data_IF_551852463039
#
_entry.id   IF_551852463039
#
_cell.length_a   1.000
_cell.length_b   1.000
_cell.length_c   1.000
_cell.angle_alpha   90.00
_cell.angle_beta   90.00
_cell.angle_gamma   90.00
#
_symmetry.space_group_name_H-M   'P 1'
#
loop_
_entity.id
_entity.type
_entity.pdbx_description
1 polymer ?
#
# COMPACT_ATOMS: atom_id res chain seq x y z
N UNK A 1 -54.99 -51.33 29.76
CA UNK A 1 -53.45 -52.67 29.24
C UNK A 1 -52.14 -51.60 29.84
N UNK A 2 -51.51 -51.41 30.64
CA UNK A 2 -50.43 -50.39 30.72
C UNK A 2 -49.48 -51.53 31.17
N UNK A 3 -48.11 -51.62 30.55
CA UNK A 3 -46.80 -51.72 30.65
C UNK A 3 -46.52 -51.56 32.10
N UNK A 4 -45.53 -51.85 32.80
CA UNK A 4 -45.08 -51.62 34.55
C UNK A 4 -43.52 -51.94 34.41
N UNK A 5 -43.09 -50.57 35.09
CA UNK A 5 -41.89 -51.44 35.86
C UNK A 5 -40.22 -50.49 35.32
N UNK A 6 -40.55 -49.10 35.91
CA UNK A 6 -39.36 -48.63 36.12
C UNK A 6 -37.78 -49.60 37.12
N UNK A 7 -36.89 -49.95 36.54
CA UNK A 7 -35.59 -50.06 37.13
C UNK A 7 -35.31 -49.11 37.65
N UNK A 8 -34.99 -48.41 39.16
CA UNK A 8 -33.70 -47.79 39.79
C UNK A 8 -33.35 -48.55 40.51
N UNK A 9 -32.15 -48.55 40.81
CA UNK A 9 -31.16 -49.10 41.77
C UNK A 9 -30.77 -48.33 43.06
N UNK A 10 -30.58 -48.47 44.37
CA UNK A 10 -30.52 -48.02 45.84
C UNK A 10 -29.87 -47.58 45.88
N UNK A 11 -29.73 -45.99 46.43
CA UNK A 11 -28.83 -45.27 46.87
C UNK A 11 -28.36 -45.89 48.49
N UNK A 12 -27.12 -45.98 48.25
CA UNK A 12 -26.61 -46.30 49.73
C UNK A 12 -26.10 -44.79 50.41
N UNK A 13 -26.89 -45.00 51.18
CA UNK A 13 -26.62 -44.19 52.27
C UNK A 13 -24.96 -44.42 53.28
N UNK A 14 -24.12 -43.91 52.42
CA UNK A 14 -22.82 -43.82 53.52
C UNK A 14 -22.15 -42.98 54.17
N UNK A 15 -22.93 -42.80 56.04
CA UNK A 15 -22.10 -41.70 56.79
C UNK A 15 -20.90 -42.41 57.06
N UNK A 16 -19.98 -42.11 56.79
CA UNK A 16 -18.74 -41.34 57.51
C UNK A 16 -18.19 -40.37 57.13
N UNK A 17 -18.49 -39.72 58.35
CA UNK A 17 -17.20 -39.36 59.54
C UNK A 17 -16.32 -38.52 59.17
N UNK A 18 -15.63 -37.39 59.36
CA UNK A 18 -14.96 -36.77 60.42
C UNK A 18 -13.15 -37.22 59.57
N UNK A 19 -12.48 -36.44 58.70
CA UNK A 19 -10.87 -36.37 58.71
C UNK A 19 -10.53 -35.20 57.93
N UNK A 20 -11.20 -33.77 58.56
CA UNK A 20 -10.40 -32.57 57.72
C UNK A 20 -10.55 -31.10 58.82
N UNK A 21 -10.09 -32.18 60.12
CA UNK A 21 -9.37 -30.78 60.64
C UNK A 21 -8.15 -30.48 60.65
N UNK A 22 -7.09 -30.65 59.84
CA UNK A 22 -6.16 -30.02 59.20
C UNK A 22 -5.89 -28.44 58.77
N UNK A 23 -7.48 -28.21 58.47
CA UNK A 23 -7.12 -27.30 57.09
C UNK A 23 -7.73 -25.49 57.82
N UNK A 24 -7.34 -25.62 59.17
CA UNK A 24 -8.34 -24.60 60.11
C UNK A 24 -6.55 -23.49 60.50
N UNK A 25 -5.35 -24.03 60.23
CA UNK A 25 -3.98 -23.55 60.26
C UNK A 25 -3.68 -22.81 59.75
N UNK A 26 -4.05 -22.72 58.37
CA UNK A 26 -4.08 -21.42 56.98
C UNK A 26 -4.55 -20.41 57.05
N UNK A 27 -5.33 -20.18 58.38
CA UNK A 27 -6.13 -18.77 58.04
C UNK A 27 -5.45 -17.62 59.18
N UNK A 28 -4.50 -17.53 59.33
CA UNK A 28 -4.04 -16.53 59.53
C UNK A 28 -4.03 -14.90 58.91
N UNK A 29 -4.65 -14.05 58.79
CA UNK A 29 -4.97 -13.40 58.15
C UNK A 29 -3.33 -12.02 58.09
N UNK A 30 -2.49 -12.11 59.09
CA UNK A 30 -1.17 -11.83 59.07
C UNK A 30 0.22 -11.89 58.48
N UNK A 31 -0.02 -13.36 57.37
CA UNK A 31 0.70 -13.81 56.33
C UNK A 31 0.48 -13.90 55.40
N UNK A 32 0.33 -12.21 54.63
CA UNK A 32 0.75 -11.67 53.67
C UNK A 32 2.05 -11.11 52.98
N UNK A 33 2.67 -11.93 52.33
CA UNK A 33 4.30 -11.20 52.22
C UNK A 33 3.54 -10.03 51.01
N UNK A 34 4.54 -8.87 51.45
CA UNK A 34 4.26 -7.21 50.59
C UNK A 34 4.40 -7.93 49.30
N UNK A 35 3.16 -7.52 48.63
CA UNK A 35 2.83 -7.20 47.42
C UNK A 35 4.03 -6.78 46.36
N UNK A 36 4.65 -7.83 45.57
CA UNK A 36 5.87 -7.42 44.69
C UNK A 36 4.94 -6.96 43.61
N UNK A 37 5.84 -5.61 42.97
CA UNK A 37 5.47 -4.63 42.18
C UNK A 37 5.05 -5.21 40.75
N UNK A 38 4.13 -4.48 40.57
CA UNK A 38 3.30 -5.12 38.90
C UNK A 38 4.45 -4.56 37.66
N UNK A 39 5.77 -5.22 37.35
CA UNK A 39 6.54 -4.89 36.75
C UNK A 39 6.52 -5.70 35.51
N UNK A 40 5.31 -5.89 34.86
CA UNK A 40 5.01 -6.85 33.56
C UNK A 40 4.37 -5.43 32.45
N UNK A 41 4.96 -5.20 31.63
CA UNK A 41 4.24 -4.43 30.64
C UNK A 41 3.35 -5.43 29.55
N UNK A 42 2.17 -5.76 30.80
CA UNK A 42 1.22 -6.86 30.18
C UNK A 42 -0.06 -5.72 29.13
N UNK A 43 0.54 -5.00 28.32
CA UNK A 43 -0.57 -4.28 27.56
C UNK A 43 -0.45 -3.97 26.20
N UNK A 44 0.02 -4.31 25.40
CA UNK A 44 -0.15 -4.08 23.60
C UNK A 44 -0.07 -5.68 23.18
N UNK A 45 0.12 -6.83 23.53
CA UNK A 45 -0.50 -7.88 23.06
C UNK A 45 -2.06 -7.86 22.78
N UNK A 46 -3.27 -7.42 23.76
CA UNK A 46 -4.22 -7.84 23.70
C UNK A 46 -5.28 -6.32 22.68
N UNK A 47 -4.57 -5.61 22.45
CA UNK A 47 -4.86 -4.90 21.79
C UNK A 47 -4.67 -4.97 19.69
N UNK A 48 -4.13 -6.14 19.97
CA UNK A 48 -4.04 -6.48 18.44
C UNK A 48 -4.68 -8.09 18.00
N UNK A 49 -5.18 -9.06 18.90
CA UNK A 49 -5.61 -10.25 18.69
C UNK A 49 -7.09 -10.57 18.88
N UNK A 50 -8.05 -9.35 19.24
CA UNK A 50 -9.42 -9.80 19.86
C UNK A 50 -10.19 -10.65 19.16
N UNK A 51 -9.78 -10.18 17.64
CA UNK A 51 -10.94 -10.53 16.20
C UNK A 51 -10.64 -11.53 15.51
N UNK A 52 -9.45 -12.19 15.92
CA UNK A 52 -9.21 -13.12 14.63
C UNK A 52 -9.62 -14.75 15.72
N UNK A 53 -10.86 -14.96 15.85
CA UNK A 53 -11.73 -16.41 15.93
C UNK A 53 -11.98 -16.83 14.37
N UNK A 54 -11.23 -17.99 14.18
CA UNK A 54 -11.91 -18.56 12.42
C UNK A 54 -12.80 -19.29 13.17
N UNK A 55 -13.99 -19.16 13.02
CA UNK A 55 -15.29 -19.68 12.80
C UNK A 55 -15.11 -21.30 11.94
N UNK A 56 -15.03 -22.63 12.57
CA UNK A 56 -14.58 -23.86 11.63
C UNK A 56 -15.82 -23.96 10.64
N UNK A 57 -15.56 -24.06 9.31
CA UNK A 57 -16.91 -24.40 8.47
C UNK A 57 -17.33 -25.51 8.62
N UNK A 58 -19.16 -25.60 8.27
CA UNK A 58 -19.49 -26.82 8.58
C UNK A 58 -19.23 -27.63 7.24
N UNK A 59 -19.72 -29.10 6.59
CA UNK A 59 -18.92 -29.85 5.74
C UNK A 59 -20.23 -29.41 5.00
N UNK A 60 -19.51 -29.77 3.48
CA UNK A 60 -20.28 -28.93 2.33
C UNK A 60 -21.63 -29.78 2.20
N UNK A 61 -22.69 -29.67 2.60
CA UNK A 61 -23.76 -30.79 2.30
C UNK A 61 -24.71 -30.35 0.77
N UNK A 62 -25.05 -31.17 -0.22
CA UNK A 62 -25.61 -30.97 -1.44
C UNK A 62 -27.39 -30.49 -0.64
N UNK A 63 -28.14 -30.07 -1.45
CA UNK A 63 -29.29 -29.44 -1.17
C UNK A 63 -30.20 -30.61 -1.40
N UNK A 64 -31.47 -31.39 -1.20
CA UNK A 64 -32.04 -32.15 -1.00
C UNK A 64 -32.86 -32.02 -2.29
N UNK A 65 -33.14 -30.54 -2.24
CA UNK A 65 -34.19 -30.42 -3.51
C UNK A 65 -33.71 -29.76 -4.50
N UNK A 66 -32.16 -30.27 -4.78
CA UNK A 66 -31.09 -29.52 -6.21
C UNK A 66 -32.56 -30.28 -7.56
N UNK A 67 -33.12 -31.07 -7.48
CA UNK A 67 -34.13 -31.68 -8.43
C UNK A 67 -35.21 -30.76 -8.40
N UNK A 68 -36.16 -30.11 -7.78
CA UNK A 68 -36.75 -29.29 -7.31
C UNK A 68 -36.51 -27.67 -8.05
N UNK A 69 -35.31 -27.52 -8.25
CA UNK A 69 -34.98 -25.94 -8.60
C UNK A 69 -34.37 -26.00 -9.84
N UNK A 70 -34.81 -24.69 -10.37
CA UNK A 70 -35.37 -24.77 -11.78
C UNK A 70 -33.52 -24.43 -12.27
N UNK A 71 -33.13 -25.05 -13.94
CA UNK A 71 -31.97 -25.05 -14.51
C UNK A 71 -31.02 -24.28 -14.25
N UNK A 72 -31.31 -22.73 -13.79
CA UNK A 72 -30.12 -21.35 -13.21
C UNK A 72 -29.89 -21.42 -12.07
N UNK A 73 -30.57 -21.64 -11.31
CA UNK A 73 -31.11 -22.42 -9.72
C UNK A 73 -30.55 -23.30 -9.62
N UNK A 74 -30.24 -24.23 -9.93
CA UNK A 74 -29.41 -25.50 -10.13
C UNK A 74 -28.17 -25.28 -10.03
N UNK A 75 -27.87 -24.51 -11.57
CA UNK A 75 -26.26 -24.10 -11.71
C UNK A 75 -25.93 -23.14 -10.85
N UNK A 76 -26.50 -22.22 -10.61
CA UNK A 76 -25.70 -21.15 -9.23
C UNK A 76 -25.70 -22.52 -7.81
N UNK A 77 -26.21 -23.18 -7.48
CA UNK A 77 -26.22 -24.16 -6.04
C UNK A 77 -25.00 -24.98 -6.68
N UNK A 78 -25.27 -25.98 -7.77
CA UNK A 78 -23.53 -26.53 -8.36
C UNK A 78 -22.66 -25.49 -8.02
N UNK A 79 -22.30 -24.73 -8.72
CA UNK A 79 -21.36 -23.58 -8.69
C UNK A 79 -21.36 -23.27 -6.91
N UNK A 80 -22.37 -23.18 -5.94
CA UNK A 80 -21.88 -22.55 -4.81
C UNK A 80 -21.40 -23.85 -3.93
N UNK A 81 -21.67 -25.00 -4.22
CA UNK A 81 -21.20 -26.03 -4.02
C UNK A 81 -19.84 -26.59 -4.18
N UNK A 82 -19.62 -26.14 -5.13
CA UNK A 82 -17.93 -26.07 -6.19
C UNK A 82 -17.24 -25.59 -4.93
N UNK A 83 -17.48 -24.15 -5.05
CA UNK A 83 -16.80 -22.82 -4.23
C UNK A 83 -16.57 -23.63 -2.74
N UNK A 84 -17.73 -24.02 -2.35
CA UNK A 84 -17.48 -24.16 -0.71
C UNK A 84 -16.98 -25.48 -0.60
N UNK A 85 -16.71 -26.73 -1.43
CA UNK A 85 -16.02 -28.02 -1.19
C UNK A 85 -14.73 -27.59 -1.43
N UNK A 86 -14.41 -26.34 -2.56
CA UNK A 86 -12.60 -26.20 -2.85
C UNK A 86 -12.16 -25.46 -1.57
N UNK A 87 -13.50 -24.52 -0.96
CA UNK A 87 -12.95 -24.02 0.32
C UNK A 87 -12.63 -24.69 1.34
N UNK A 88 -13.46 -25.58 1.52
CA UNK A 88 -13.19 -26.43 2.94
C UNK A 88 -11.86 -28.03 2.20
N UNK A 89 -11.99 -27.75 1.56
CA UNK A 89 -10.39 -28.83 0.63
C UNK A 89 -9.57 -27.72 1.34
N UNK A 90 -9.29 -26.76 0.71
CA UNK A 90 -7.85 -25.92 0.72
C UNK A 90 -8.30 -25.60 2.34
N UNK A 91 -9.02 -25.41 3.19
CA UNK A 91 -9.29 -24.81 4.66
C UNK A 91 -10.24 -25.54 5.13
N UNK A 92 -10.58 -26.48 5.77
CA UNK A 92 -11.50 -26.70 6.78
C UNK A 92 -11.18 -26.29 7.92
N UNK A 93 -10.32 -25.15 8.14
CA UNK A 93 -10.28 -24.20 9.68
C UNK A 93 -11.27 -22.85 9.13
N UNK A 94 -10.88 -22.61 8.00
CA UNK A 94 -11.72 -21.18 8.19
C UNK A 94 -10.55 -20.23 8.03
N UNK A 95 -9.44 -20.91 8.11
CA UNK A 95 -8.02 -19.78 7.64
C UNK A 95 -8.29 -19.01 6.04
N UNK A 96 -8.37 -19.64 5.43
CA UNK A 96 -8.43 -18.65 3.85
C UNK A 96 -9.28 -17.43 4.21
N UNK A 97 -10.59 -17.79 5.18
CA UNK A 97 -11.56 -16.92 4.87
C UNK A 97 -11.25 -15.57 5.70
N UNK A 98 -10.30 -15.85 6.96
CA UNK A 98 -9.89 -14.80 7.51
C UNK A 98 -9.05 -14.25 7.10
N UNK A 99 -8.33 -14.88 6.32
CA UNK A 99 -6.99 -14.31 5.35
C UNK A 99 -7.01 -13.63 4.56
N UNK A 100 -8.38 -14.33 3.38
CA UNK A 100 -8.42 -13.23 2.26
C UNK A 100 -9.47 -11.76 3.44
N UNK A 101 -10.21 -11.70 4.53
CA UNK A 101 -10.72 -10.49 4.64
C UNK A 101 -9.84 -9.56 5.83
N UNK A 102 -8.68 -10.11 6.21
CA UNK A 102 -7.22 -9.40 6.50
C UNK A 102 -6.65 -8.70 5.35
N UNK A 103 -6.26 -9.51 4.46
CA UNK A 103 -6.01 -9.60 3.09
C UNK A 103 -6.71 -7.99 2.99
N UNK A 104 -7.69 -8.50 2.26
CA UNK A 104 -8.95 -7.38 1.85
C UNK A 104 -8.97 -5.67 3.22
N UNK A 105 -9.18 -6.17 3.96
CA UNK A 105 -9.17 -4.55 5.25
C UNK A 105 -7.24 -4.06 5.22
N UNK A 106 -6.56 -4.82 5.20
CA UNK A 106 -5.07 -4.42 5.20
C UNK A 106 -4.65 -3.34 3.51
N UNK A 107 -5.31 -4.05 2.88
CA UNK A 107 -5.49 -3.38 1.35
C UNK A 107 -6.27 -2.11 1.99
N UNK A 108 -7.64 -2.08 1.96
CA UNK A 108 -8.77 -1.06 2.28
C UNK A 108 -7.25 0.21 2.67
N UNK A 109 -7.09 -0.65 4.32
CA UNK A 109 -6.31 0.65 4.91
C UNK A 109 -4.96 1.35 4.47
N UNK A 110 -4.47 0.44 3.15
CA UNK A 110 -3.52 1.63 2.44
C UNK A 110 -3.89 1.66 1.72
N UNK A 111 -4.85 1.60 0.88
CA UNK A 111 -5.39 1.88 -0.10
C UNK A 111 -6.25 3.47 -0.20
N UNK A 112 -6.65 3.67 1.39
CA UNK A 112 -7.61 4.81 1.55
C UNK A 112 -6.15 6.16 2.08
N UNK A 113 -5.30 5.78 2.43
CA UNK A 113 -4.60 6.41 2.55
C UNK A 113 -3.65 7.36 0.86
N UNK A 114 -3.51 6.10 0.13
CA UNK A 114 -2.57 6.05 -0.98
C UNK A 114 -3.94 6.94 -2.10
N UNK A 115 -4.94 6.66 -2.26
CA UNK A 115 -5.88 7.43 -2.75
C UNK A 115 -6.11 8.93 -2.26
N UNK A 116 -5.94 9.32 -0.93
CA UNK A 116 -6.09 10.43 -0.17
C UNK A 116 -5.20 11.62 -0.77
N UNK A 117 -3.67 10.32 -0.59
CA UNK A 117 -2.52 11.62 -0.61
C UNK A 117 -1.98 11.48 -1.88
N UNK A 118 -2.20 10.37 -3.12
CA UNK A 118 -1.80 10.47 -4.54
C UNK A 118 -2.06 12.15 -5.15
N UNK A 119 -3.81 12.62 -4.91
CA UNK A 119 -3.76 13.95 -5.78
C UNK A 119 -3.14 14.86 -4.71
N UNK A 120 -2.97 15.02 -3.52
CA UNK A 120 -1.96 15.83 -3.12
C UNK A 120 -0.69 16.08 -3.25
N UNK A 121 0.03 14.96 -3.67
CA UNK A 121 0.97 14.68 -3.97
C UNK A 121 1.50 14.87 -5.87
N UNK A 122 0.33 14.62 -6.45
CA UNK A 122 0.42 15.56 -7.99
C UNK A 122 0.17 16.76 -8.06
N UNK A 123 -0.76 17.29 -7.38
CA UNK A 123 -0.93 18.79 -7.54
C UNK A 123 0.26 19.23 -6.82
N UNK A 124 1.05 18.95 -6.42
CA UNK A 124 1.78 19.67 -5.69
C UNK A 124 3.51 19.39 -6.76
N UNK A 125 3.71 18.42 -7.40
CA UNK A 125 4.22 17.92 -8.29
C UNK A 125 3.73 18.94 -9.30
N UNK A 126 2.41 19.13 -9.88
CA UNK A 126 2.04 19.81 -10.78
C UNK A 126 2.86 21.01 -10.29
N UNK A 127 2.89 21.94 -9.32
CA UNK A 127 3.38 23.65 -9.10
C UNK A 127 4.81 23.70 -9.38
N UNK A 128 5.49 22.25 -8.60
CA UNK A 128 7.13 22.65 -8.86
C UNK A 128 7.10 22.52 -10.33
N UNK A 129 6.49 21.80 -11.26
CA UNK A 129 7.15 21.84 -12.53
C UNK A 129 6.74 23.41 -12.67
N UNK A 130 5.18 23.55 -12.67
CA UNK A 130 5.52 25.29 -12.71
C UNK A 130 6.20 26.07 -12.44
N UNK A 131 6.61 26.37 -11.48
CA UNK A 131 7.81 26.91 -10.86
C UNK A 131 9.22 26.79 -11.63
N UNK A 132 9.50 25.38 -12.02
CA UNK A 132 10.90 25.09 -12.76
C UNK A 132 10.89 26.02 -13.95
N UNK A 133 9.27 25.83 -14.66
CA UNK A 133 9.36 26.61 -15.92
C UNK A 133 8.99 27.96 -15.88
N UNK A 134 8.70 28.67 -15.01
CA UNK A 134 9.41 29.84 -14.69
C UNK A 134 10.82 30.80 -14.63
N UNK A 135 11.41 29.40 -13.78
CA UNK A 135 12.52 29.89 -13.44
C UNK A 135 13.54 29.44 -14.54
N UNK A 136 12.86 28.47 -15.41
CA UNK A 136 13.86 28.45 -17.11
C UNK A 136 13.67 29.31 -17.62
N UNK A 137 12.32 29.94 -17.87
CA UNK A 137 12.27 30.71 -18.88
C UNK A 137 12.69 32.15 -18.40
N UNK A 138 12.48 32.63 -17.20
CA UNK A 138 13.58 33.61 -16.32
C UNK A 138 14.86 33.73 -16.68
N UNK A 139 15.51 32.46 -16.29
CA UNK A 139 16.75 32.41 -16.82
C UNK A 139 17.73 32.39 -17.93
N UNK A 140 16.18 31.58 -19.16
CA UNK A 140 16.78 31.92 -20.89
C UNK A 140 16.80 33.39 -21.15
N UNK A 141 15.77 33.95 -20.73
CA UNK A 141 15.65 35.51 -20.87
C UNK A 141 16.68 36.76 -20.55
N UNK A 142 16.86 36.37 -19.16
CA UNK A 142 18.21 36.92 -18.69
C UNK A 142 19.55 36.45 -18.90
N UNK A 143 20.30 35.44 -19.76
CA UNK A 143 21.08 35.15 -20.43
C UNK A 143 21.05 35.34 -22.04
N UNK A 144 20.00 35.18 -22.75
CA UNK A 144 19.69 35.50 -23.67
C UNK A 144 19.85 36.80 -23.76
N UNK A 145 19.46 37.74 -23.30
CA UNK A 145 19.01 39.41 -23.29
C UNK A 145 20.80 39.98 -23.55
N UNK A 146 21.51 39.74 -22.78
CA UNK A 146 23.37 40.08 -22.90
C UNK A 146 23.58 39.73 -24.03
N UNK A 147 23.49 38.28 -24.37
CA UNK A 147 24.21 37.74 -25.21
C UNK A 147 23.45 38.41 -27.14
N UNK A 148 22.42 38.47 -26.72
CA UNK A 148 21.77 39.36 -28.17
C UNK A 148 22.29 40.61 -28.30
N UNK A 149 22.15 41.47 -27.00
CA UNK A 149 23.35 42.66 -27.00
C UNK A 149 24.21 42.63 -27.40
N UNK A 150 25.31 41.59 -27.33
CA UNK A 150 26.57 41.55 -27.46
C UNK A 150 26.82 41.15 -28.65
N UNK A 151 26.07 40.42 -29.23
CA UNK A 151 26.15 40.30 -30.78
C UNK A 151 25.57 41.30 -31.70
N UNK A 152 24.83 41.95 -31.29
CA UNK A 152 24.14 43.23 -31.95
C UNK A 152 25.33 43.91 -31.87
N UNK A 153 26.06 44.47 -30.76
CA UNK A 153 27.02 45.24 -30.98
C UNK A 153 28.27 45.25 -31.50
N UNK A 154 28.47 43.29 -31.66
CA UNK A 154 30.01 42.87 -32.41
C UNK A 154 29.41 42.88 -33.92
N UNK A 155 27.96 43.15 -34.17
CA UNK A 155 27.51 43.13 -35.70
C UNK A 155 27.86 44.18 -36.18
N UNK A 156 27.72 45.30 -35.29
CA UNK A 156 27.61 46.78 -35.87
C UNK A 156 29.46 47.40 -35.96
N UNK A 157 30.50 46.43 -35.09
CA UNK A 157 31.54 46.65 -34.87
C UNK A 157 32.49 46.31 -36.06
N UNK A 158 31.85 44.70 -36.44
CA UNK A 158 32.60 43.96 -37.47
C UNK A 158 32.12 44.87 -38.78
N UNK A 159 30.72 45.38 -38.80
CA UNK A 159 30.19 46.19 -40.15
C UNK A 159 31.00 47.18 -40.40
N UNK A 160 31.09 48.06 -39.39
CA UNK A 160 32.00 49.54 -38.93
C UNK A 160 33.61 49.07 -39.36
N UNK A 161 33.82 47.70 -39.03
CA UNK A 161 35.70 47.77 -39.44
C UNK A 161 35.54 47.42 -40.91
N UNK A 162 34.58 46.19 -41.32
CA UNK A 162 34.50 46.33 -42.72
C UNK A 162 34.27 47.14 -43.59
N UNK A 163 33.59 48.07 -43.65
CA UNK A 163 33.40 49.56 -44.48
C UNK A 163 34.81 50.17 -44.27
N UNK A 164 35.22 50.51 -42.99
CA UNK A 164 37.16 51.02 -43.32
C UNK A 164 37.92 50.39 -43.80
N UNK A 165 37.76 48.93 -43.43
CA UNK A 165 38.87 48.02 -44.21
C UNK A 165 38.64 47.88 -45.75
N UNK A 166 37.77 48.03 -46.40
CA UNK A 166 36.89 48.38 -47.59
C UNK A 166 37.92 48.74 -49.03
N UNK A 167 37.86 50.19 -48.45
CA UNK A 167 38.76 51.26 -49.70
C UNK A 167 40.16 51.10 -49.21
N UNK A 168 40.84 50.60 -48.14
CA UNK A 168 42.35 50.19 -48.20
C UNK A 168 42.73 49.00 -49.06
N UNK A 169 41.39 47.78 -49.12
CA UNK A 169 41.41 46.88 -49.81
C UNK A 169 41.20 47.37 -51.49
N UNK A 170 40.19 47.89 -51.64
CA UNK A 170 40.05 48.68 -52.96
C UNK A 170 41.50 49.31 -53.94
N UNK A 171 41.81 50.38 -52.87
CA UNK A 171 42.80 50.70 -53.39
C UNK A 171 44.17 49.92 -53.51
N UNK A 172 44.68 48.84 -53.27
CA UNK A 172 45.12 47.42 -53.15
C UNK A 172 45.19 46.96 -54.41
N UNK A 173 44.15 47.63 -55.42
CA UNK A 173 44.46 46.57 -56.64
C UNK A 173 46.17 46.79 -57.03
N UNK A 174 46.49 45.70 -57.17
CA UNK A 174 47.40 46.11 -58.26
C UNK A 174 46.79 46.58 -59.40
N UNK A 175 47.45 47.76 -59.99
CA UNK A 175 47.23 47.73 -61.68
C UNK A 175 48.17 46.74 -62.07
N UNK A 176 47.44 45.81 -62.72
CA UNK A 176 48.00 44.74 -63.66
C UNK A 176 48.26 45.33 -64.82
N UNK A 177 50.08 45.55 -64.88
CA UNK A 177 50.01 46.17 -66.14
C UNK A 177 50.03 45.01 -66.99
N UNK A 178 49.67 45.43 -68.47
CA UNK A 178 48.79 44.76 -69.31
C UNK A 178 50.32 43.64 -69.77
N UNK A 179 50.30 42.30 -70.02
CA UNK A 179 51.59 41.38 -70.17
C UNK A 179 51.93 42.09 -71.77
N UNK A 180 53.30 42.75 -71.57
CA UNK A 180 53.78 43.06 -73.08
C UNK A 180 53.98 41.88 -74.21
N UNK A 181 53.03 41.30 -74.60
CA UNK A 181 53.41 40.72 -75.82
C UNK A 181 54.05 41.23 -76.67
N UNK A 182 55.22 40.70 -77.13
CA UNK A 182 56.42 41.51 -78.20
C UNK A 182 56.30 39.74 -78.96
N UNK A 183 55.73 39.85 -80.30
CA UNK A 183 55.88 38.79 -81.31
C UNK A 183 57.23 39.41 -81.47
N UNK A 184 57.93 38.22 -81.94
CA UNK A 184 58.85 38.52 -83.05
C UNK A 184 59.85 39.57 -83.70
#
# INVERSE_FOLDING_TARGET
MMPPSSNQPPYLHGDDEDDNHWNDAASDPRMRPPSSLPTQPAGLKSLVTPHWSPQPLPPPRVDVELSKLSLLERAAEVLRYMFTKAEYWVSPGGALREWVKLNLRLGLLIAIPAVLVAPVVTLFLGQLSAWVTHLTETTSKLVLFPLSALLVVGLVCALVYLARALPWALMRRPSRRPPHYYDD
#
